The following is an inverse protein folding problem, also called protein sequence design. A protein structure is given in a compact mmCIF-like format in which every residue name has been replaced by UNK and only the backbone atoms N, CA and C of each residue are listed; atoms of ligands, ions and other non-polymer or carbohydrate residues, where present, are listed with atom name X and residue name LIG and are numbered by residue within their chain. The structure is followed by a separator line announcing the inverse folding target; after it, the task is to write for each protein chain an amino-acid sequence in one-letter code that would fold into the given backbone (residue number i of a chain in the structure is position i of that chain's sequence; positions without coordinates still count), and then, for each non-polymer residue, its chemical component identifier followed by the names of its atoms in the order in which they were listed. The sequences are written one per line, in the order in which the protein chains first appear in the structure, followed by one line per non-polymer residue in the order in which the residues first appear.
data_IF_178081566898
#
_entry.id   IF_178081566898
#
_cell.length_a   1.000
_cell.length_b   1.000
_cell.length_c   1.000
_cell.angle_alpha   90.00
_cell.angle_beta   90.00
_cell.angle_gamma   90.00
#
_symmetry.space_group_name_H-M   'P 1'
#
loop_
_entity.id
_entity.type
_entity.pdbx_description
1 polymer ?
#
# COMPACT_ATOMS: atom_id res chain seq x y z
N UNK A 1 47.57 12.87 -22.70
CA UNK A 1 47.56 12.11 -23.76
C UNK A 1 45.80 11.98 -24.24
N UNK A 2 45.65 12.82 -25.15
CA UNK A 2 44.41 13.16 -25.80
C UNK A 2 43.89 11.97 -27.06
N UNK A 3 43.02 10.90 -26.66
CA UNK A 3 41.72 10.39 -27.98
C UNK A 3 40.57 10.80 -27.58
N UNK A 4 40.70 11.86 -27.95
CA UNK A 4 39.26 12.23 -28.37
C UNK A 4 38.65 11.23 -29.74
N UNK A 5 37.66 10.65 -29.57
CA UNK A 5 36.01 9.83 -30.76
C UNK A 5 35.47 9.88 -30.33
N UNK A 6 34.14 11.18 -30.58
CA UNK A 6 33.31 11.07 -32.12
C UNK A 6 31.88 9.79 -31.72
N UNK A 7 30.99 9.73 -30.65
CA UNK A 7 30.06 9.37 -31.15
C UNK A 7 29.33 10.37 -31.75
N UNK A 8 29.66 10.48 -33.45
CA UNK A 8 29.02 11.30 -34.15
C UNK A 8 27.56 10.80 -33.76
N UNK A 9 26.70 11.14 -33.95
CA UNK A 9 25.57 11.85 -34.38
C UNK A 9 25.01 10.97 -35.96
N UNK A 10 25.02 10.06 -36.33
CA UNK A 10 24.17 9.33 -37.89
C UNK A 10 24.31 7.68 -37.60
N UNK A 11 23.28 7.37 -37.98
CA UNK A 11 23.28 5.79 -38.41
C UNK A 11 22.41 4.83 -37.32
N UNK A 12 21.65 4.89 -36.33
CA UNK A 12 20.60 4.02 -36.69
C UNK A 12 19.55 4.43 -36.51
N UNK A 13 18.63 4.13 -37.76
CA UNK A 13 17.00 4.40 -37.68
C UNK A 13 16.03 3.37 -37.75
N UNK A 14 17.19 2.04 -37.86
CA UNK A 14 16.05 1.04 -37.88
C UNK A 14 15.83 0.19 -36.41
N UNK A 15 16.87 0.16 -35.70
CA UNK A 15 16.93 -0.38 -34.25
C UNK A 15 16.47 0.22 -33.03
N UNK A 16 15.58 1.45 -33.39
CA UNK A 16 14.73 2.48 -32.59
C UNK A 16 13.39 1.85 -32.10
N UNK A 17 12.70 1.15 -32.97
CA UNK A 17 11.01 0.61 -33.32
C UNK A 17 11.34 -0.10 -32.14
N UNK A 18 11.66 -1.54 -31.94
CA UNK A 18 11.90 -2.21 -31.07
C UNK A 18 12.52 -2.14 -29.54
N UNK A 19 13.47 -0.64 -29.69
CA UNK A 19 13.73 -0.74 -28.16
C UNK A 19 13.25 0.59 -27.55
N UNK A 20 11.95 1.27 -28.61
CA UNK A 20 11.14 1.86 -27.85
C UNK A 20 10.10 0.96 -27.42
N UNK A 21 9.59 0.15 -27.95
CA UNK A 21 8.20 -0.11 -27.77
C UNK A 21 8.83 -1.29 -26.31
N UNK A 22 9.93 -1.54 -26.28
CA UNK A 22 10.31 -2.32 -25.20
C UNK A 22 10.50 -1.60 -23.83
N UNK A 23 10.98 -0.24 -23.91
CA UNK A 23 11.02 0.24 -22.67
C UNK A 23 9.55 1.02 -22.25
N UNK A 24 8.65 1.14 -23.56
CA UNK A 24 7.35 1.28 -22.81
C UNK A 24 6.51 0.70 -21.92
N UNK A 25 6.95 -0.61 -22.80
CA UNK A 25 6.17 -2.32 -22.23
C UNK A 25 6.65 -2.21 -20.95
N UNK A 26 8.46 -1.76 -20.32
CA UNK A 26 8.61 -1.71 -19.47
C UNK A 26 8.33 -0.85 -18.52
N UNK A 27 7.76 0.05 -18.76
CA UNK A 27 7.22 1.10 -17.65
C UNK A 27 5.96 0.75 -17.25
N UNK A 28 5.15 0.25 -18.24
CA UNK A 28 3.56 -0.08 -18.18
C UNK A 28 3.84 -1.26 -16.92
N UNK A 29 4.71 -2.20 -17.22
CA UNK A 29 4.66 -3.11 -16.38
C UNK A 29 4.96 -2.75 -14.42
N UNK A 30 6.21 -1.72 -14.49
CA UNK A 30 6.81 -1.49 -13.01
C UNK A 30 5.22 -0.36 -12.17
N UNK A 31 4.44 0.21 -13.50
CA UNK A 31 2.92 1.15 -12.53
C UNK A 31 2.17 0.54 -12.29
N UNK A 32 2.10 -1.34 -11.66
CA UNK A 32 0.88 -2.01 -11.17
C UNK A 32 1.89 -3.03 -9.83
N UNK A 33 2.57 -1.90 -9.39
CA UNK A 33 2.45 -2.46 -7.81
C UNK A 33 1.18 -2.03 -6.98
N UNK A 34 0.82 -2.65 -7.77
CA UNK A 34 -0.85 -2.38 -6.78
C UNK A 34 -0.44 -3.27 -5.61
N UNK A 35 -0.75 -3.24 -4.35
CA UNK A 35 -0.03 -3.94 -3.00
C UNK A 35 -1.39 -4.64 -3.40
N UNK A 36 -1.36 -6.11 -3.88
CA UNK A 36 -2.44 -6.85 -3.91
C UNK A 36 -2.84 -7.52 -2.57
N UNK A 37 -3.80 -7.95 -2.12
CA UNK A 37 -4.31 -8.21 -0.68
C UNK A 37 -3.30 -9.92 -1.15
N UNK A 38 -3.10 -10.00 0.43
CA UNK A 38 -2.29 -11.81 0.29
C UNK A 38 -3.10 -12.71 -0.02
N UNK A 39 -2.54 -13.86 -0.85
CA UNK A 39 -2.94 -14.97 -0.96
C UNK A 39 -3.43 -15.57 0.42
N UNK A 40 -4.61 -15.47 0.77
CA UNK A 40 -5.08 -16.47 1.86
C UNK A 40 -5.40 -17.90 1.55
N UNK A 41 -5.53 -19.01 0.24
CA UNK A 41 -6.19 -19.73 0.02
C UNK A 41 -5.61 -20.92 0.53
N UNK A 42 -3.79 -20.65 0.81
CA UNK A 42 -3.25 -21.71 1.47
C UNK A 42 -2.64 -21.32 2.58
N UNK A 43 -3.00 -20.93 3.50
CA UNK A 43 -2.51 -20.44 4.85
C UNK A 43 -3.03 -21.24 5.81
N UNK A 44 -2.23 -21.74 6.28
CA UNK A 44 -2.56 -23.06 7.44
C UNK A 44 -2.60 -22.26 8.88
N UNK A 45 -2.94 -21.19 9.37
CA UNK A 45 -2.90 -21.17 10.31
C UNK A 45 -2.62 -21.81 11.86
N UNK A 46 -2.86 -22.81 11.99
CA UNK A 46 -2.30 -24.07 12.79
C UNK A 46 -1.30 -24.14 12.51
N UNK A 47 -0.24 -23.75 11.60
CA UNK A 47 1.36 -24.22 10.81
C UNK A 47 2.07 -22.10 11.57
N UNK A 48 0.88 -21.43 11.93
CA UNK A 48 1.67 -19.70 12.16
C UNK A 48 1.85 -19.52 13.41
N UNK A 49 3.20 -19.02 13.31
CA UNK A 49 3.64 -18.85 15.21
C UNK A 49 3.05 -17.50 15.19
N UNK A 50 1.87 -17.18 16.16
CA UNK A 50 1.34 -15.50 16.47
C UNK A 50 2.09 -15.41 17.83
N UNK A 51 2.81 -13.98 17.69
CA UNK A 51 3.13 -13.82 19.00
C UNK A 51 1.47 -13.17 20.03
N UNK A 52 1.61 -13.57 20.93
CA UNK A 52 0.53 -13.37 22.25
C UNK A 52 0.30 -11.54 22.01
N UNK A 53 -0.82 -11.25 22.34
CA UNK A 53 -1.03 -10.04 22.11
C UNK A 53 -2.07 -9.44 23.59
N UNK A 54 -1.41 -8.29 24.00
CA UNK A 54 -2.42 -7.49 25.44
C UNK A 54 -2.78 -6.25 24.78
N UNK A 55 -3.95 -6.37 24.37
CA UNK A 55 -5.13 -5.43 23.92
C UNK A 55 -5.80 -4.49 24.89
N UNK A 56 -5.63 -3.57 25.39
CA UNK A 56 -6.61 -2.77 25.96
C UNK A 56 -8.09 -2.42 25.14
N UNK A 57 -8.20 -1.98 24.16
CA UNK A 57 -8.93 -1.77 23.30
C UNK A 57 -9.18 -2.34 22.16
N UNK A 58 -9.56 -3.94 22.44
CA UNK A 58 -9.90 -4.60 21.80
C UNK A 58 -8.86 -5.70 20.56
N UNK A 59 -8.89 -6.60 19.81
CA UNK A 59 -8.36 -7.32 19.13
C UNK A 59 -9.21 -7.47 17.55
N UNK A 60 -8.37 -7.25 16.40
CA UNK A 60 -8.98 -8.08 15.31
C UNK A 60 -7.56 -8.94 14.47
N UNK A 61 -8.58 -9.67 13.51
CA UNK A 61 -7.37 -10.28 13.05
C UNK A 61 -6.97 -9.91 11.50
N UNK A 62 -5.78 -9.75 11.53
CA UNK A 62 -4.70 -9.14 10.42
C UNK A 62 -5.18 -10.23 9.09
N UNK A 63 -4.51 -9.92 8.14
CA UNK A 63 -4.61 -9.89 6.55
C UNK A 63 -4.94 -11.22 5.83
N UNK A 64 -4.66 -12.51 6.84
CA UNK A 64 -5.56 -13.65 6.41
C UNK A 64 -5.87 -14.40 7.72
N UNK A 65 -6.69 -13.57 8.52
CA UNK A 65 -7.32 -14.08 10.05
C UNK A 65 -6.74 -14.58 11.21
N UNK A 66 -5.40 -15.16 10.61
CA UNK A 66 -5.02 -16.32 12.03
C UNK A 66 -4.80 -15.52 13.46
N UNK A 67 -3.61 -14.49 13.37
CA UNK A 67 -3.23 -13.62 14.50
C UNK A 67 -4.21 -13.15 14.49
N UNK A 68 -4.24 -12.37 15.90
CA UNK A 68 -4.94 -11.37 16.72
C UNK A 68 -3.78 -10.02 16.52
N UNK A 69 -4.53 -8.67 16.44
CA UNK A 69 -3.57 -7.47 15.83
C UNK A 69 -4.44 -6.58 17.00
N UNK A 70 -3.98 -5.68 17.84
CA UNK A 70 -4.50 -4.44 18.64
C UNK A 70 -5.25 -3.74 18.11
N UNK A 71 -6.22 -3.33 18.63
CA UNK A 71 -6.88 -2.16 18.06
C UNK A 71 -5.95 -1.23 18.69
N UNK A 72 -5.82 0.12 18.13
CA UNK A 72 -5.53 1.39 18.31
C UNK A 72 -6.50 2.50 19.32
N UNK A 73 -6.31 2.44 20.47
CA UNK A 73 -7.01 3.36 21.33
C UNK A 73 -7.89 4.86 21.39
N UNK A 74 -8.88 4.95 21.64
CA UNK A 74 -9.49 6.51 21.00
C UNK A 74 -8.51 7.57 21.54
N UNK A 75 -8.33 8.69 20.71
CA UNK A 75 -6.51 9.25 21.30
C UNK A 75 -5.16 8.78 21.02
N UNK A 76 -5.16 7.80 20.43
CA UNK A 76 -3.57 7.17 20.17
C UNK A 76 -3.13 7.61 18.80
N UNK A 77 -2.11 7.31 18.51
CA UNK A 77 -1.15 7.75 17.25
C UNK A 77 -1.86 6.65 16.04
N UNK A 78 -2.07 6.92 15.35
CA UNK A 78 -2.21 6.35 13.80
C UNK A 78 -1.69 6.61 12.92
N UNK A 79 -1.17 5.58 12.11
CA UNK A 79 -0.35 6.03 10.78
C UNK A 79 -0.69 5.13 9.59
N UNK A 80 -1.83 5.47 8.92
CA UNK A 80 -2.23 5.35 7.78
C UNK A 80 -1.28 3.91 7.12
N UNK A 81 -0.54 4.39 6.57
CA UNK A 81 0.80 3.85 6.02
C UNK A 81 1.04 2.34 6.64
N UNK A 82 1.15 2.44 8.17
CA UNK A 82 1.16 0.93 8.19
C UNK A 82 0.09 0.64 8.49
N UNK A 83 -1.37 0.75 8.14
CA UNK A 83 -2.57 0.17 8.67
C UNK A 83 -3.20 0.01 9.77
N UNK A 84 -2.51 0.79 10.97
CA UNK A 84 -3.26 1.07 12.24
C UNK A 84 -4.81 1.05 11.66
N UNK A 85 -5.45 0.12 12.63
CA UNK A 85 -7.04 0.22 12.74
C UNK A 85 -7.04 0.89 13.83
N UNK A 86 -8.21 1.49 14.08
CA UNK A 86 -8.73 2.41 15.39
C UNK A 86 -9.63 1.20 15.67
N UNK A 87 -9.56 1.50 17.03
CA UNK A 87 -11.11 0.50 17.83
C UNK A 87 -12.82 1.15 17.58
N UNK A 88 -13.60 0.24 17.07
CA UNK A 88 -14.82 0.43 16.77
C UNK A 88 -15.37 1.94 16.75
N UNK A 89 -16.39 2.07 16.36
CA UNK A 89 -16.40 3.67 15.74
C UNK A 89 -15.85 4.94 16.16
N UNK A 90 -14.29 4.53 15.30
CA UNK A 90 -13.44 5.07 15.61
C UNK A 90 -12.58 4.94 14.00
N UNK A 91 -12.28 6.31 13.58
CA UNK A 91 -10.94 6.08 12.38
C UNK A 91 -9.91 7.24 12.31
N UNK A 92 -8.72 6.77 11.67
CA UNK A 92 -7.53 7.68 12.12
C UNK A 92 -7.79 8.86 11.06
N UNK A 93 -8.00 10.03 12.13
CA UNK A 93 -7.93 11.19 11.19
C UNK A 93 -6.58 12.07 11.44
N UNK A 94 -5.74 12.24 10.32
CA UNK A 94 -4.62 12.93 10.30
C UNK A 94 -4.61 13.94 11.14
N UNK A 95 -3.75 14.43 11.73
CA UNK A 95 -3.28 16.00 12.36
C UNK A 95 -3.52 17.00 11.28
N UNK A 96 -2.51 16.40 10.09
CA UNK A 96 -2.54 17.68 8.69
C UNK A 96 -3.06 16.88 7.69
N UNK A 97 -4.27 17.24 7.03
CA UNK A 97 -4.93 16.75 5.73
C UNK A 97 -3.90 16.82 4.33
N UNK A 98 -2.66 18.13 4.36
CA UNK A 98 -2.04 18.29 3.42
C UNK A 98 -0.57 17.70 3.14
N UNK A 99 -0.33 16.96 4.77
CA UNK A 99 0.40 15.59 4.34
C UNK A 99 0.06 14.54 3.69
N UNK A 100 1.09 14.12 2.51
CA UNK A 100 0.21 12.62 1.84
C UNK A 100 0.45 11.22 2.88
N UNK A 101 -0.19 10.41 2.53
CA UNK A 101 0.01 9.71 3.43
C UNK A 101 0.87 8.37 3.25
N UNK A 102 1.61 8.79 2.27
CA UNK A 102 3.15 7.57 1.66
C UNK A 102 4.48 8.40 2.18
N UNK A 103 4.50 9.34 3.27
CA UNK A 103 5.43 9.90 4.02
C UNK A 103 4.80 9.39 5.53
N UNK A 104 4.24 8.78 5.47
CA UNK A 104 4.01 8.65 7.04
C UNK A 104 3.14 9.23 8.15
N UNK A 105 2.23 10.03 7.16
CA UNK A 105 1.33 10.77 7.81
C UNK A 105 0.88 10.60 9.54
N UNK A 106 0.84 10.82 10.34
CA UNK A 106 0.75 11.06 11.63
C UNK A 106 -0.89 11.67 12.46
N UNK A 107 -1.80 10.63 12.65
CA UNK A 107 -3.37 10.99 12.98
C UNK A 107 -3.36 10.53 14.10
N UNK A 108 -4.85 10.70 14.73
CA UNK A 108 -5.41 9.93 15.74
C UNK A 108 -6.55 9.64 15.81
N UNK A 109 -6.84 8.74 16.46
CA UNK A 109 -8.24 7.70 16.58
C UNK A 109 -9.13 8.74 17.00
N UNK A 110 -9.91 9.50 16.01
CA UNK A 110 -11.47 10.10 16.73
C UNK A 110 -12.46 9.21 16.49
N UNK A 111 -13.84 9.75 17.08
CA UNK A 111 -14.52 8.99 17.10
C UNK A 111 -15.25 9.81 15.67
N UNK A 112 -16.17 8.86 14.46
CA UNK A 112 -16.91 9.09 13.23
C UNK A 112 -17.98 8.33 13.87
N UNK A 113 -19.13 8.83 13.36
CA UNK A 113 -20.38 8.53 12.90
C UNK A 113 -19.99 7.65 11.74
N UNK A 114 -20.68 6.45 12.15
CA UNK A 114 -20.60 5.27 10.85
C UNK A 114 -21.52 5.98 9.72
N UNK A 115 -20.55 6.54 8.72
CA UNK A 115 -20.75 6.82 7.06
C UNK A 115 -20.40 5.51 6.46
N UNK A 116 -20.83 4.34 6.48
CA UNK A 116 -20.69 2.98 5.72
C UNK A 116 -20.71 3.51 4.58
N UNK A 117 -20.04 4.17 3.84
CA UNK A 117 -19.50 4.28 2.33
C UNK A 117 -18.73 3.76 1.90
N UNK A 118 -19.39 2.44 1.58
CA UNK A 118 -19.59 1.46 0.52
C UNK A 118 -19.87 1.55 -0.63
N UNK A 119 -19.81 3.22 -1.15
CA UNK A 119 -19.77 3.92 -2.60
C UNK A 119 -18.71 3.56 -3.48
N UNK A 120 -18.40 3.18 -4.37
CA UNK A 120 -18.07 3.60 -5.45
C UNK A 120 -16.22 2.27 -5.85
N UNK A 121 -16.79 0.61 -5.07
CA UNK A 121 -15.63 0.20 -6.33
C UNK A 121 -16.46 -0.06 -7.37
N UNK A 122 -16.92 0.80 -8.36
CA UNK A 122 -17.25 0.17 -9.54
C UNK A 122 -16.39 -0.39 -10.52
N UNK A 123 -16.13 -1.88 -10.93
CA UNK A 123 -15.87 -2.83 -12.27
C UNK A 123 -15.77 -1.76 -13.42
N UNK A 124 -14.80 -1.34 -13.92
CA UNK A 124 -14.54 -1.03 -15.24
C UNK A 124 -13.75 -2.02 -15.73
N UNK A 125 -13.92 -2.68 -16.04
CA UNK A 125 -12.71 -3.44 -17.14
C UNK A 125 -14.07 -4.12 -17.86
N UNK A 126 -14.27 -3.65 -18.91
CA UNK A 126 -14.72 -4.10 -20.76
C UNK A 126 -14.15 -5.18 -20.91
#
# INVERSE_FOLDING_TARGET
MSYAWYLTSSDIPLFKMKTSVVLVVSMVITSVLSTSPPNCANVNCAAVTCNPVNCNCGTYKGSCGCCDVCYKCPGEVCVPLYQHRCTEHHDCVLDDPSVRIEFGSRGKCKHVPQQHDHTNCTEEHH
#
